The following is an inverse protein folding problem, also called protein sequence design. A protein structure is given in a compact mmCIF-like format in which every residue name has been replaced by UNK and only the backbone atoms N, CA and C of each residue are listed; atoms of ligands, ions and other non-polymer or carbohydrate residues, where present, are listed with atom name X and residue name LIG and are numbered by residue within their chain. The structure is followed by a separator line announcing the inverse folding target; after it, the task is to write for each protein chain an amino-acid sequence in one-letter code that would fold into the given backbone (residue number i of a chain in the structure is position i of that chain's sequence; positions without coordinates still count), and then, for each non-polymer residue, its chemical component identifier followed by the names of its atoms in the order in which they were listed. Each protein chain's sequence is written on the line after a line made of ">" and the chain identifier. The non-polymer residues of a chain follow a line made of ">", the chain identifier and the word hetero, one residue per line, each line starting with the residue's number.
data_IF_163125860594
#
_entry.id   IF_163125860594
#
_cell.length_a   1.000
_cell.length_b   1.000
_cell.length_c   1.000
_cell.angle_alpha   90.00
_cell.angle_beta   90.00
_cell.angle_gamma   90.00
#
_symmetry.space_group_name_H-M   'P 1'
#
loop_
_entity.id
_entity.type
_entity.pdbx_description
1 polymer ?
#
# COMPACT_ATOMS: atom_id res chain seq x y z
N UNK A 1 -8.12 -9.02 9.58
CA UNK A 1 -8.04 -7.55 8.90
C UNK A 1 -6.87 -7.50 9.08
N UNK A 2 -6.56 -6.80 7.97
CA UNK A 2 -4.84 -6.42 7.70
C UNK A 2 -4.19 -5.16 8.26
N UNK A 3 -2.78 -4.72 8.12
CA UNK A 3 -2.39 -3.56 9.05
C UNK A 3 -2.20 -2.50 7.92
N UNK A 4 -1.99 -1.11 8.27
CA UNK A 4 -1.96 -0.23 7.01
C UNK A 4 -0.29 -0.38 7.09
N UNK A 5 0.66 -0.75 6.08
CA UNK A 5 2.01 -0.82 6.17
C UNK A 5 2.95 0.52 5.47
N UNK A 6 3.60 1.31 6.58
CA UNK A 6 4.63 2.46 5.40
C UNK A 6 5.94 1.96 5.55
N UNK A 7 6.37 2.06 4.46
CA UNK A 7 7.92 1.91 4.14
C UNK A 7 8.13 2.85 3.14
N UNK A 8 8.96 3.92 3.53
CA UNK A 8 9.48 5.15 3.43
C UNK A 8 10.54 5.05 3.40
N UNK A 9 11.94 5.75 2.44
CA UNK A 9 13.18 5.75 2.15
C UNK A 9 13.18 7.62 3.31
N UNK A 10 12.34 8.25 2.70
CA UNK A 10 12.71 9.69 3.89
C UNK A 10 11.86 9.38 5.37
N UNK A 11 12.57 9.09 6.37
CA UNK A 11 12.02 9.11 8.21
C UNK A 11 11.33 9.79 8.25
N UNK A 12 11.44 11.21 8.65
CA UNK A 12 10.56 12.22 8.52
C UNK A 12 9.12 12.65 8.31
N UNK A 13 8.96 12.03 6.87
CA UNK A 13 7.77 11.85 5.97
C UNK A 13 7.47 10.45 6.04
N UNK A 14 7.89 9.18 6.60
CA UNK A 14 7.03 8.11 7.26
C UNK A 14 6.58 8.32 8.72
N UNK A 15 7.14 9.30 9.50
CA UNK A 15 6.99 9.54 11.08
C UNK A 15 5.59 10.51 10.72
N UNK A 16 5.41 11.49 9.79
CA UNK A 16 4.12 12.25 10.03
C UNK A 16 3.05 11.54 9.30
N UNK A 17 3.45 10.74 8.37
CA UNK A 17 2.28 9.96 7.56
C UNK A 17 1.80 8.66 8.75
N UNK A 18 2.56 8.00 9.36
CA UNK A 18 2.05 7.47 10.30
C UNK A 18 0.76 7.89 11.68
N UNK A 19 1.61 9.09 11.81
CA UNK A 19 1.19 9.67 12.74
C UNK A 19 -0.52 10.54 12.23
N UNK A 20 -0.37 11.07 10.98
CA UNK A 20 -1.55 11.27 10.36
C UNK A 20 -2.65 9.96 10.53
N UNK A 21 -1.87 8.88 9.82
CA UNK A 21 -2.80 7.61 9.75
C UNK A 21 -3.38 6.96 11.31
N UNK A 22 -2.74 6.83 11.86
CA UNK A 22 -3.18 6.84 13.69
C UNK A 22 -3.96 7.73 14.42
N UNK A 23 -4.59 8.83 13.92
CA UNK A 23 -5.49 9.40 14.35
C UNK A 23 -6.73 9.39 13.52
N UNK A 24 -6.94 8.80 12.41
CA UNK A 24 -7.65 8.85 11.14
C UNK A 24 -8.41 7.32 10.52
N UNK A 25 -7.75 6.82 11.40
CA UNK A 25 -8.56 5.26 11.63
C UNK A 25 -8.04 4.25 12.68
N UNK A 26 -8.94 3.11 12.74
CA UNK A 26 -8.61 2.27 13.87
C UNK A 26 -7.81 1.14 13.38
N UNK A 27 -7.64 1.03 12.33
CA UNK A 27 -6.65 0.19 10.95
C UNK A 27 -5.03 0.43 11.85
N UNK A 28 -4.23 -0.66 12.88
CA UNK A 28 -2.92 -1.08 12.98
C UNK A 28 -2.60 -0.01 12.08
N UNK A 29 -1.36 1.10 12.37
CA UNK A 29 -0.73 1.38 11.13
C UNK A 29 1.42 1.06 11.80
N UNK A 30 1.53 0.56 10.85
CA UNK A 30 3.24 0.18 11.35
C UNK A 30 4.37 0.78 10.32
N UNK A 31 5.33 0.97 10.76
CA UNK A 31 6.13 1.29 10.46
C UNK A 31 7.58 -0.15 9.76
N UNK A 32 7.76 -0.36 8.61
CA UNK A 32 8.75 -1.26 8.45
C UNK A 32 9.38 -1.13 7.52
N UNK A 33 10.33 -1.60 7.59
CA UNK A 33 11.88 -1.51 6.27
C UNK A 33 11.23 -2.54 5.49
N UNK A 34 10.90 -3.57 5.51
CA UNK A 34 10.42 -4.68 4.74
C UNK A 34 8.79 -4.78 4.66
N UNK A 35 7.65 -3.99 4.34
CA UNK A 35 6.34 -4.47 4.20
C UNK A 35 5.89 -6.00 3.48
N UNK A 36 5.05 -6.15 3.93
CA UNK A 36 4.36 -8.09 3.62
C UNK A 36 3.42 -7.64 3.18
N UNK A 37 3.13 -7.54 2.16
CA UNK A 37 1.95 -7.23 1.01
C UNK A 37 0.93 -8.12 1.34
N UNK A 38 1.01 -9.55 1.62
CA UNK A 38 0.49 -10.61 2.21
C UNK A 38 -0.78 -10.51 3.45
N UNK A 39 -0.13 -10.06 4.32
CA UNK A 39 -1.15 -9.31 5.73
C UNK A 39 -1.26 -8.07 5.57
N UNK A 40 -1.10 -7.13 4.81
CA UNK A 40 -1.05 -5.63 5.12
C UNK A 40 -2.48 -5.36 4.16
N UNK A 41 -3.18 -4.49 4.79
CA UNK A 41 -4.48 -4.14 3.95
C UNK A 41 -4.13 -2.82 2.67
N UNK A 42 -3.08 -2.23 3.36
CA UNK A 42 -2.26 -1.34 2.20
C UNK A 42 -1.05 -1.45 2.67
N UNK A 43 -0.24 -1.32 2.28
CA UNK A 43 1.15 -0.90 2.08
C UNK A 43 1.80 0.56 1.00
N UNK A 44 2.19 1.67 1.70
CA UNK A 44 2.74 2.76 1.51
C UNK A 44 4.19 2.79 0.97
N UNK A 45 4.34 3.07 -0.27
CA UNK A 45 6.06 3.12 -0.80
C UNK A 45 6.38 4.03 -1.28
N UNK A 46 7.77 4.38 -1.72
CA UNK A 46 8.30 5.03 -2.06
C UNK A 46 8.47 4.60 -3.89
N UNK A 47 9.43 5.29 -4.40
CA UNK A 47 10.02 4.42 -5.09
C UNK A 47 11.12 3.61 -4.94
N UNK A 48 11.63 3.91 -4.14
CA UNK A 48 13.42 3.25 -3.66
C UNK A 48 12.67 1.92 -3.11
N UNK A 49 11.79 2.16 -2.35
CA UNK A 49 11.33 0.92 -1.63
C UNK A 49 10.40 0.01 -2.70
N UNK A 50 9.74 0.64 -3.56
CA UNK A 50 8.92 -0.61 -4.66
C UNK A 50 9.87 -0.65 -5.56
N UNK A 51 10.81 -0.58 -6.08
CA UNK A 51 11.81 -0.99 -6.88
C UNK A 51 12.62 -2.26 -6.39
N UNK A 52 12.29 -2.18 -4.68
CA UNK A 52 13.42 -3.48 -4.37
C UNK A 52 12.31 -4.40 -4.11
N UNK A 53 11.34 -4.49 -4.01
CA UNK A 53 10.01 -5.36 -4.33
C UNK A 53 10.46 -6.17 -5.36
N UNK A 54 10.48 -7.98 -5.20
CA UNK A 54 10.21 -9.33 -5.51
C UNK A 54 9.12 -8.78 -7.31
N UNK A 55 9.79 -9.33 -8.24
CA UNK A 55 9.13 -9.11 -9.32
C UNK A 55 8.64 -10.83 -9.93
N UNK A 56 7.34 -11.20 -10.47
CA UNK A 56 6.00 -10.22 -10.30
C UNK A 56 5.63 -9.69 -8.67
N UNK A 57 4.94 -8.37 -8.72
CA UNK A 57 4.81 -7.76 -7.48
C UNK A 57 3.09 -8.98 -7.16
N UNK A 58 3.39 -9.72 -6.37
CA UNK A 58 1.38 -10.21 -5.86
C UNK A 58 1.04 -9.02 -5.24
N UNK A 59 -0.23 -8.96 -5.43
CA UNK A 59 -1.17 -8.37 -4.31
C UNK A 59 -0.53 -6.48 -4.30
N UNK A 60 -0.40 -6.29 -5.82
CA UNK A 60 -0.01 -4.88 -6.16
C UNK A 60 -1.11 -3.86 -5.90
N UNK A 61 -2.52 -4.39 -5.87
CA UNK A 61 -3.85 -3.54 -5.83
C UNK A 61 -3.68 -2.79 -4.21
N UNK A 62 -2.79 -3.71 -3.27
CA UNK A 62 -2.73 -2.96 -2.23
C UNK A 62 -1.58 -1.59 -1.83
N UNK A 63 -1.13 -1.42 -3.01
CA UNK A 63 0.24 -0.78 -3.16
C UNK A 63 -0.40 0.54 -3.46
N UNK A 64 -0.18 1.75 -2.52
CA UNK A 64 -0.26 3.18 -2.65
C UNK A 64 1.24 3.65 -2.86
N UNK A 65 1.65 4.30 -3.75
CA UNK A 65 3.22 4.36 -4.33
C UNK A 65 3.01 5.90 -4.79
N UNK A 66 4.22 6.27 -3.50
CA UNK A 66 4.14 7.95 -3.71
C UNK A 66 6.04 8.00 -4.63
N UNK A 67 5.54 8.11 -5.95
CA UNK A 67 6.74 8.65 -6.86
C UNK A 67 6.63 9.97 -7.83
N UNK A 68 7.93 9.80 -8.71
CA UNK A 68 7.78 11.20 -9.55
C UNK A 68 6.87 11.57 -10.44
N UNK A 69 6.25 12.68 -11.10
CA UNK A 69 5.49 12.74 -11.50
C UNK A 69 5.99 12.85 -12.76
N UNK A 70 7.08 11.68 -14.12
CA UNK A 70 7.35 11.51 -14.95
C UNK A 70 6.66 10.33 -15.71
N UNK A 71 6.62 10.62 -17.02
CA UNK A 71 5.80 9.44 -17.63
C UNK A 71 7.21 7.85 -17.10
N UNK A 72 8.23 7.45 -17.12
CA UNK A 72 8.77 6.30 -17.00
C UNK A 72 8.46 5.94 -15.57
N UNK A 73 8.11 6.73 -14.36
CA UNK A 73 7.91 5.98 -13.10
C UNK A 73 6.05 5.78 -12.85
N UNK A 74 5.61 6.46 -13.85
CA UNK A 74 3.87 6.29 -13.83
C UNK A 74 3.81 4.91 -14.77
N UNK A 75 4.59 4.50 -15.84
CA UNK A 75 4.35 3.76 -16.52
C UNK A 75 4.97 2.02 -16.08
N UNK A 76 6.19 2.27 -15.20
CA UNK A 76 6.67 1.09 -14.31
C UNK A 76 5.42 1.00 -13.12
N UNK A 77 4.93 2.04 -12.23
CA UNK A 77 3.88 1.59 -11.53
C UNK A 77 2.79 1.22 -12.14
N UNK A 78 1.82 1.34 -13.02
CA UNK A 78 0.88 0.88 -13.75
C UNK A 78 1.26 -0.70 -14.40
N UNK A 79 2.15 -1.45 -14.94
CA UNK A 79 2.69 -2.41 -15.68
C UNK A 79 3.23 -3.00 -14.32
N UNK A 80 3.32 -2.87 -13.13
CA UNK A 80 3.38 -3.26 -12.21
C UNK A 80 1.93 -3.81 -11.34
N UNK A 81 1.10 -3.43 -12.27
CA UNK A 81 -0.59 -3.27 -11.81
C UNK A 81 -0.82 -2.91 -10.12
N UNK A 82 0.01 -1.40 -10.01
CA UNK A 82 -0.22 -0.56 -8.83
C UNK A 82 -1.60 0.36 -9.64
N UNK A 83 -2.83 0.41 -8.81
CA UNK A 83 -3.72 1.52 -9.47
C UNK A 83 -3.52 2.83 -8.32
N UNK A 84 -3.24 2.95 -7.49
CA UNK A 84 -2.92 4.09 -6.59
C UNK A 84 -1.31 4.73 -6.39
N UNK A 85 -1.22 5.70 -7.53
CA UNK A 85 -0.44 6.28 -7.60
C UNK A 85 -0.58 8.08 -7.08
N UNK A 86 0.36 8.43 -6.63
CA UNK A 86 0.56 9.86 -6.24
C UNK A 86 2.13 10.32 -6.37
N UNK A 87 2.22 11.75 -6.33
CA UNK A 87 3.23 12.25 -6.70
C UNK A 87 4.18 12.76 -5.40
N UNK A 88 5.64 13.22 -5.31
CA UNK A 88 6.26 13.30 -4.46
C UNK A 88 5.51 14.94 -4.02
N UNK A 89 5.20 15.67 -4.23
CA UNK A 89 4.59 16.79 -4.39
C UNK A 89 2.95 16.72 -3.43
N UNK A 90 2.28 15.68 -3.77
CA UNK A 90 1.12 15.54 -2.88
C UNK A 90 1.21 15.73 -1.60
N UNK A 91 0.15 16.30 -0.61
CA UNK A 91 -0.15 16.60 0.14
C UNK A 91 -0.38 15.46 1.13
N UNK A 92 0.26 15.35 2.53
CA UNK A 92 0.37 13.81 2.95
C UNK A 92 -1.76 13.25 3.29
N UNK A 93 -2.33 14.41 3.17
CA UNK A 93 -3.70 14.75 3.59
C UNK A 93 -4.09 13.47 2.28
N UNK A 94 -3.79 14.00 0.81
CA UNK A 94 -3.96 13.30 0.04
C UNK A 94 -3.84 11.67 -0.17
N UNK A 95 -2.57 11.68 0.46
CA UNK A 95 -2.03 10.29 0.60
C UNK A 95 -3.00 9.17 2.15
N UNK A 96 -2.88 9.76 2.85
CA UNK A 96 -4.04 9.66 3.82
C UNK A 96 -5.15 8.64 3.55
N UNK A 97 -6.10 10.07 1.99
CA UNK A 97 -7.34 9.60 1.21
C UNK A 97 -6.78 7.98 0.54
N UNK A 98 -5.71 8.44 -0.01
CA UNK A 98 -5.50 7.29 -0.78
C UNK A 98 -5.36 5.86 -0.03
N UNK A 99 -4.80 5.80 0.72
CA UNK A 99 -4.73 4.33 1.69
C UNK A 99 -5.84 4.03 2.50
N UNK A 100 -6.87 5.02 2.95
CA UNK A 100 -7.92 4.58 3.55
C UNK A 100 -9.22 4.15 2.25
N UNK A 101 -9.09 4.23 1.01
CA UNK A 101 -9.42 4.79 -0.04
C UNK A 101 -9.47 2.81 -0.84
N UNK A 102 -7.83 2.59 -0.42
CA UNK A 102 -7.23 1.62 -0.76
C UNK A 102 -7.53 0.40 0.55
N UNK A 103 -7.34 0.99 1.53
CA UNK A 103 -7.79 -0.55 2.87
C UNK A 103 -9.82 -0.71 2.42
N UNK A 104 -10.55 0.41 2.37
CA UNK A 104 -12.07 -0.34 1.97
C UNK A 104 -11.87 -1.11 0.77
N UNK A 105 -11.33 -1.19 -0.66
CA UNK A 105 -11.34 -2.27 -1.56
C UNK A 105 -10.79 -3.43 -1.48
N UNK A 106 -9.75 -3.36 -0.48
CA UNK A 106 -8.97 -4.28 -0.06
C UNK A 106 -9.69 -5.58 0.94
N UNK A 107 -10.71 -4.93 1.68
CA UNK A 107 -11.21 -5.24 2.97
C UNK A 107 -13.06 -6.29 1.99
N UNK A 108 -13.04 -5.40 0.84
CA UNK A 108 -14.48 -5.93 0.45
C UNK A 108 -13.98 -7.77 -0.55
N UNK A 109 -13.46 -7.81 -1.07
CA UNK A 109 -12.43 -8.70 -0.89
C UNK A 109 -12.54 -10.21 -0.12
N UNK A 110 -13.57 -10.71 -0.88
CA UNK A 110 -14.22 -11.45 0.05
C UNK A 110 -13.13 -13.14 -0.01
N UNK A 111 -12.97 -13.52 1.20
CA UNK A 111 -12.14 -14.55 1.70
C UNK A 111 -12.33 -15.85 0.31
N UNK A 112 -11.49 -16.20 -0.55
CA UNK A 112 -11.97 -17.22 -1.46
C UNK A 112 -13.01 -18.41 -0.67
N UNK A 113 -14.08 -18.93 -0.92
CA UNK A 113 -14.22 -20.29 -0.19
C UNK A 113 -13.35 -21.20 -0.22
N UNK A 114 -12.99 -21.79 1.22
CA UNK A 114 -11.82 -22.80 0.94
C UNK A 114 -12.92 -23.96 0.61
N UNK A 115 -12.65 -24.79 -0.67
CA UNK A 115 -13.54 -25.75 -1.28
C UNK A 115 -13.71 -26.73 0.03
N UNK A 116 -14.92 -27.18 0.59
CA UNK A 116 -15.00 -28.02 1.41
C UNK A 116 -14.67 -29.14 1.19
N UNK A 117 -13.43 -29.98 1.84
CA UNK A 117 -13.97 -31.51 2.08
C UNK A 117 -15.03 -32.10 2.18
N UNK A 118 -15.33 -32.13 0.75
CA UNK A 118 -16.93 -33.43 0.85
C UNK A 118 -16.55 -34.91 1.24
N UNK A 119 -16.39 -35.30 2.39
CA UNK A 119 -15.72 -36.50 3.08
C UNK A 119 -17.36 -36.92 3.39
N UNK A 120 -17.86 -37.83 2.55
CA UNK A 120 -19.17 -38.56 2.92
C UNK A 120 -19.43 -39.55 2.14
#
# INVERSE_FOLDING_TARGET
>A
MGSIQVSLSDAARAEALCSLLERSTQTPVLRLEKPDLESACVVVLDEETFRQLPRPIENADRIVLITRNDAVHLKEAWEAGVHSVLTEQDPLNTVVLAVLATCLRSGTRKPKPVAGSGQR
#
